data_IF_640560773052
#
_entry.id   IF_640560773052
#
_cell.length_a   1.000
_cell.length_b   1.000
_cell.length_c   1.000
_cell.angle_alpha   90.00
_cell.angle_beta   90.00
_cell.angle_gamma   90.00
#
_symmetry.space_group_name_H-M   'P 1'
#
loop_
_entity.id
_entity.type
_entity.pdbx_description
1 polymer ?
#
# COMPACT_ATOMS: atom_id res chain seq x y z
N UNK A 1 -2.07 -38.36 -26.22
CA UNK A 1 -3.09 -37.47 -25.85
C UNK A 1 -3.09 -37.28 -24.41
N UNK A 2 -2.24 -37.64 -23.61
CA UNK A 2 -2.10 -37.30 -22.10
C UNK A 2 -0.79 -36.66 -22.42
N UNK A 3 0.52 -37.06 -22.85
CA UNK A 3 1.47 -36.13 -22.69
C UNK A 3 1.40 -34.86 -23.25
N UNK A 4 -0.10 -34.49 -24.16
CA UNK A 4 0.06 -32.87 -24.33
C UNK A 4 -0.62 -32.18 -23.20
N UNK A 5 -1.35 -32.87 -22.65
CA UNK A 5 -1.92 -32.76 -21.55
C UNK A 5 -1.22 -32.35 -20.12
N UNK A 6 0.17 -33.53 -20.32
CA UNK A 6 1.28 -33.23 -19.14
C UNK A 6 1.90 -31.32 -19.24
N UNK A 7 2.14 -31.28 -20.95
CA UNK A 7 2.82 -30.35 -21.44
C UNK A 7 1.94 -28.75 -21.19
N UNK A 8 0.80 -29.00 -21.16
CA UNK A 8 -0.55 -27.72 -20.78
C UNK A 8 -0.08 -27.67 -19.66
N UNK A 9 -0.43 -28.85 -18.47
CA UNK A 9 -0.12 -28.43 -17.20
C UNK A 9 1.61 -27.97 -16.52
N UNK A 10 2.24 -28.33 -17.26
CA UNK A 10 3.56 -27.70 -16.81
C UNK A 10 3.56 -26.30 -17.56
N UNK A 11 3.67 -25.63 -18.36
CA UNK A 11 3.57 -24.47 -18.99
C UNK A 11 2.68 -23.45 -18.28
N UNK A 12 1.47 -24.22 -17.92
CA UNK A 12 0.19 -23.61 -17.04
C UNK A 12 0.85 -23.32 -15.39
N UNK A 13 2.04 -24.49 -14.91
CA UNK A 13 2.05 -24.29 -13.68
C UNK A 13 3.67 -23.23 -13.21
N UNK A 14 4.10 -23.40 -14.68
CA UNK A 14 4.85 -22.40 -14.70
C UNK A 14 4.80 -20.78 -15.12
N UNK A 15 3.86 -20.77 -15.94
CA UNK A 15 3.07 -19.47 -16.34
C UNK A 15 2.08 -18.88 -15.49
N UNK A 16 2.14 -19.20 -14.16
CA UNK A 16 0.75 -18.44 -13.06
C UNK A 16 1.49 -18.17 -11.95
N UNK A 17 2.93 -18.18 -11.98
CA UNK A 17 3.71 -17.35 -10.70
C UNK A 17 4.44 -15.68 -11.56
N UNK A 18 3.82 -14.89 -11.90
CA UNK A 18 3.66 -13.60 -12.01
C UNK A 18 2.72 -12.68 -11.69
N UNK A 19 1.61 -13.26 -11.34
CA UNK A 19 0.31 -12.43 -10.48
C UNK A 19 0.40 -11.85 -9.17
N UNK A 20 1.32 -10.63 -9.71
CA UNK A 20 0.64 -9.45 -8.41
C UNK A 20 0.91 -9.52 -7.03
N UNK A 21 1.87 -9.71 -6.10
CA UNK A 21 2.14 -9.36 -5.24
C UNK A 21 2.30 -7.87 -5.32
N UNK A 22 1.83 -7.31 -5.83
CA UNK A 22 1.47 -5.07 -5.53
C UNK A 22 0.73 -5.15 -4.68
N UNK A 23 1.32 -5.72 -3.34
CA UNK A 23 0.75 -4.84 -1.96
C UNK A 23 0.95 -3.48 -2.41
N UNK A 24 -0.13 -2.38 -2.62
CA UNK A 24 0.74 -1.08 -2.37
C UNK A 24 -0.19 -1.26 -1.22
N UNK A 25 1.19 -1.72 0.19
CA UNK A 25 0.81 -1.94 1.37
C UNK A 25 1.83 0.07 1.42
N UNK A 26 1.28 0.60 0.77
CA UNK A 26 1.77 2.25 1.26
C UNK A 26 1.59 2.17 2.91
N UNK A 27 2.38 1.59 3.44
CA UNK A 27 2.97 1.69 5.13
C UNK A 27 2.52 2.80 5.36
N UNK A 28 1.41 3.96 5.35
CA UNK A 28 1.08 5.15 6.27
C UNK A 28 0.78 4.97 7.66
N UNK A 29 1.98 5.11 8.40
CA UNK A 29 1.80 4.39 9.46
C UNK A 29 2.60 5.76 10.22
N UNK A 30 2.96 6.38 11.67
CA UNK A 30 2.99 7.35 12.71
C UNK A 30 4.63 6.12 12.83
N UNK A 31 5.84 6.33 12.31
CA UNK A 31 7.01 6.22 13.11
C UNK A 31 7.82 6.75 13.64
N UNK A 32 7.53 8.05 14.62
CA UNK A 32 7.24 8.55 15.56
C UNK A 32 6.23 8.50 16.97
N UNK A 33 7.02 8.49 18.26
CA UNK A 33 5.82 8.58 19.53
C UNK A 33 5.33 9.68 19.70
N UNK A 34 5.86 10.41 19.18
CA UNK A 34 5.34 12.00 19.66
C UNK A 34 4.72 12.50 19.08
N UNK A 35 3.97 12.13 17.70
CA UNK A 35 3.15 12.65 16.52
C UNK A 35 2.20 13.36 17.33
N UNK A 36 1.62 13.20 18.22
CA UNK A 36 0.37 13.97 18.89
C UNK A 36 0.91 14.88 19.24
N UNK A 37 1.63 15.14 20.28
CA UNK A 37 2.29 16.34 20.31
C UNK A 37 3.07 17.76 19.85
N UNK A 38 3.25 16.79 18.05
CA UNK A 38 3.80 17.61 17.31
C UNK A 38 3.31 17.78 15.94
N UNK A 39 1.55 17.73 16.34
CA UNK A 39 0.54 18.05 15.12
C UNK A 39 0.55 19.33 14.46
N UNK A 40 1.25 20.88 15.45
CA UNK A 40 1.09 21.69 15.31
C UNK A 40 2.21 21.79 14.28
N UNK A 41 3.46 21.02 14.16
CA UNK A 41 4.62 20.74 13.27
C UNK A 41 4.24 20.39 11.59
N UNK A 42 3.05 19.87 11.58
CA UNK A 42 2.89 19.38 10.56
C UNK A 42 2.54 20.59 9.39
N UNK A 43 2.19 22.16 9.55
CA UNK A 43 1.40 23.16 8.87
C UNK A 43 2.86 24.08 9.27
N UNK A 44 3.71 23.71 9.14
CA UNK A 44 5.33 24.44 9.59
C UNK A 44 5.91 23.91 8.38
N UNK A 45 6.29 24.41 7.44
CA UNK A 45 7.19 24.42 6.04
C UNK A 45 8.15 24.09 6.49
N UNK A 46 9.26 24.21 7.39
CA UNK A 46 10.21 23.64 7.75
C UNK A 46 10.22 22.40 8.09
N UNK A 47 9.35 21.58 8.65
CA UNK A 47 9.22 20.17 9.55
C UNK A 47 8.38 19.38 8.63
N UNK A 48 7.25 20.31 7.28
CA UNK A 48 6.58 19.37 6.54
C UNK A 48 7.06 17.75 6.02
N UNK A 49 8.51 18.04 5.60
CA UNK A 49 9.14 16.90 5.17
C UNK A 49 9.44 15.76 6.25
N UNK A 50 10.07 16.23 7.31
CA UNK A 50 9.85 15.44 8.04
C UNK A 50 8.58 14.74 8.81
N UNK A 51 7.54 15.90 9.34
CA UNK A 51 6.18 15.03 9.41
C UNK A 51 5.66 14.06 8.38
N UNK A 52 5.92 14.20 7.34
CA UNK A 52 5.49 13.72 5.86
C UNK A 52 6.47 11.63 5.96
N UNK A 53 7.49 11.67 6.55
CA UNK A 53 8.21 10.78 6.60
C UNK A 53 7.95 9.92 8.65
N UNK A 54 7.92 10.63 9.31
CA UNK A 54 7.37 10.64 10.57
C UNK A 54 6.05 10.59 11.49
N UNK A 55 5.32 11.10 11.19
CA UNK A 55 4.01 11.39 11.15
C UNK A 55 2.90 11.87 10.07
N UNK A 56 3.13 10.45 8.83
CA UNK A 56 2.49 10.17 7.75
C UNK A 56 0.96 10.11 7.98
N UNK A 57 0.60 9.85 9.04
CA UNK A 57 -0.64 9.42 9.81
C UNK A 57 -1.57 10.21 10.25
N UNK A 58 -0.91 10.65 11.19
CA UNK A 58 -0.92 11.80 12.12
C UNK A 58 -1.30 13.27 11.20
N UNK A 59 -0.64 14.03 10.76
CA UNK A 59 -0.94 15.06 9.51
C UNK A 59 -1.86 14.81 8.16
N UNK A 60 -1.59 13.79 8.33
CA UNK A 60 -2.92 13.01 7.15
C UNK A 60 -2.37 13.31 5.48
N UNK A 61 -0.82 13.52 6.01
CA UNK A 61 0.28 12.80 4.27
C UNK A 61 -0.26 11.46 3.92
N UNK A 62 -0.39 10.50 4.54
CA UNK A 62 -1.01 9.58 3.50
C UNK A 62 -1.67 10.08 2.06
N UNK A 63 -0.95 9.76 1.34
CA UNK A 63 -1.38 9.78 -0.41
C UNK A 63 -2.36 7.88 -0.30
N UNK A 64 -3.10 7.78 0.14
CA UNK A 64 -4.08 6.82 -0.47
C UNK A 64 -3.05 7.36 -2.18
N UNK A 65 -2.25 6.45 -2.65
CA UNK A 65 -2.31 5.96 -4.05
C UNK A 65 -3.55 5.64 -4.72
N UNK A 66 -3.75 6.82 -5.13
CA UNK A 66 -5.41 7.12 -6.21
C UNK A 66 -4.76 6.85 -7.22
N UNK A 67 -4.20 5.14 -7.10
CA UNK A 67 -4.21 4.93 -8.80
C UNK A 67 -5.40 5.21 -9.50
N UNK A 68 -5.09 6.24 -10.44
CA UNK A 68 -5.50 6.36 -11.78
C UNK A 68 -5.02 5.59 -12.52
N UNK A 69 -5.73 4.03 -12.66
CA UNK A 69 -5.62 3.34 -13.38
C UNK A 69 -7.37 2.86 -13.05
N UNK A 70 -7.94 3.50 -13.80
CA UNK A 70 -9.56 2.51 -13.13
C UNK A 70 -9.39 1.47 -13.76
N UNK A 71 -9.55 0.42 -12.82
CA UNK A 71 -10.15 -0.84 -12.63
C UNK A 71 -10.95 -1.34 -12.05
N UNK A 72 -12.54 -1.26 -11.69
CA UNK A 72 -13.34 -1.97 -10.81
C UNK A 72 -12.93 -2.69 -10.18
N UNK A 73 -12.54 -2.73 -8.61
CA UNK A 73 -12.68 -4.07 -7.40
C UNK A 73 -13.24 -3.32 -6.16
N UNK A 74 -14.23 -3.90 -6.39
CA UNK A 74 -14.74 -3.58 -4.68
C UNK A 74 -14.32 -4.63 -3.91
N UNK A 75 -13.45 -4.22 -3.04
CA UNK A 75 -13.69 -5.14 -1.83
C UNK A 75 -13.21 -4.24 -0.99
N UNK A 76 -13.83 -3.98 0.21
CA UNK A 76 -13.39 -3.22 1.45
C UNK A 76 -12.88 -4.01 2.67
N UNK A 77 -12.20 -3.91 3.33
CA UNK A 77 -11.78 -4.91 4.38
C UNK A 77 -11.08 -3.66 5.11
N UNK A 78 -11.31 -2.30 5.92
CA UNK A 78 -11.17 -2.15 6.84
C UNK A 78 -10.97 -2.32 7.87
N UNK A 79 -9.84 -2.07 8.61
CA UNK A 79 -9.85 -2.58 9.80
C UNK A 79 -8.81 -1.15 10.85
N UNK A 80 -9.94 -0.25 11.05
CA UNK A 80 -9.59 0.58 12.06
C UNK A 80 -9.52 0.58 13.26
N UNK A 81 -8.35 0.44 13.67
CA UNK A 81 -8.60 0.30 15.41
C UNK A 81 -7.74 1.77 15.91
N UNK A 82 -8.36 2.46 17.00
CA UNK A 82 -7.95 3.83 17.69
C UNK A 82 -6.36 3.61 17.79
#
# INVERSE_FOLDING_TARGET
>A
MKNLLYLVLFVVFFARIDAQNNTTNSTCVDTARDCNCKVNLCNNSFYTSLMRTRCSRTCGFCTIDNGNNGNNGNNGNGNGNG
#
